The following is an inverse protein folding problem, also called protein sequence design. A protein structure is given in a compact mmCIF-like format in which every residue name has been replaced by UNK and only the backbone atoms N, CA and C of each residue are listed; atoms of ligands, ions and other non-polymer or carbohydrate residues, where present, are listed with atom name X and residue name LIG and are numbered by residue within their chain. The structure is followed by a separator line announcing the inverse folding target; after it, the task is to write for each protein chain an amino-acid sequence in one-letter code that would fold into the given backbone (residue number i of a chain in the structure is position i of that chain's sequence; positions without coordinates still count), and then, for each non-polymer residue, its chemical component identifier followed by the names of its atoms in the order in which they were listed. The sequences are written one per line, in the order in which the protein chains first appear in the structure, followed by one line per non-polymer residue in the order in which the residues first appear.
data_IF_430648883206
#
_entry.id   IF_430648883206
#
_cell.length_a   1.000
_cell.length_b   1.000
_cell.length_c   1.000
_cell.angle_alpha   90.00
_cell.angle_beta   90.00
_cell.angle_gamma   90.00
#
_symmetry.space_group_name_H-M   'P 1'
#
loop_
_entity.id
_entity.type
_entity.pdbx_description
1 polymer ?
#
# COMPACT_ATOMS: atom_id res chain seq x y z
N UNK A 1 -19.53 -11.37 -24.15
CA UNK A 1 -18.90 -11.47 -23.20
C UNK A 1 -17.67 -10.48 -22.86
N UNK A 2 -17.50 -9.83 -22.18
CA UNK A 2 -17.03 -8.68 -21.95
C UNK A 2 -15.65 -9.97 -20.29
N UNK A 3 -14.74 -10.43 -21.24
CA UNK A 3 -13.80 -10.91 -20.53
C UNK A 3 -12.77 -9.62 -19.51
N UNK A 4 -13.90 -9.26 -18.04
CA UNK A 4 -13.04 -8.91 -17.42
C UNK A 4 -11.88 -9.27 -16.76
N UNK A 5 -10.73 -8.77 -17.24
CA UNK A 5 -9.26 -9.18 -16.97
C UNK A 5 -8.97 -8.60 -15.86
N UNK A 6 -9.07 -9.82 -14.32
CA UNK A 6 -8.63 -9.51 -13.33
C UNK A 6 -7.07 -9.13 -13.06
N UNK A 7 -6.49 -7.80 -12.74
CA UNK A 7 -5.12 -7.18 -12.98
C UNK A 7 -4.65 -9.10 -12.15
N UNK A 8 -3.16 -9.20 -12.71
CA UNK A 8 -2.36 -10.02 -11.74
C UNK A 8 -1.95 -9.08 -10.60
N UNK A 9 -1.10 -9.74 -9.74
CA UNK A 9 0.16 -9.49 -8.80
C UNK A 9 1.30 -8.40 -9.39
N UNK A 10 1.54 -9.15 -10.42
CA UNK A 10 2.31 -8.08 -11.41
C UNK A 10 2.07 -7.08 -11.40
N UNK A 11 1.06 -7.13 -12.71
CA UNK A 11 0.48 -5.76 -12.28
C UNK A 11 -0.15 -4.84 -11.60
N UNK A 12 -0.61 -5.21 -10.44
CA UNK A 12 -0.99 -4.13 -8.77
C UNK A 12 0.51 -3.66 -8.72
N UNK A 13 1.59 -4.62 -8.62
CA UNK A 13 2.76 -4.05 -8.42
C UNK A 13 3.87 -3.24 -8.97
N UNK A 14 3.21 -3.28 -10.15
CA UNK A 14 3.56 -2.20 -11.18
C UNK A 14 3.35 -0.80 -11.22
N UNK A 15 2.25 -0.79 -10.47
CA UNK A 15 1.32 0.69 -11.15
C UNK A 15 1.20 0.96 -9.44
N UNK A 16 1.70 0.19 -8.45
CA UNK A 16 2.25 0.61 -7.01
C UNK A 16 3.46 1.07 -6.91
N UNK A 17 4.37 0.42 -7.28
CA UNK A 17 5.97 1.45 -7.74
C UNK A 17 5.55 2.29 -8.30
N UNK A 18 5.53 2.60 -9.81
CA UNK A 18 4.66 3.88 -10.29
C UNK A 18 4.34 4.94 -9.66
N UNK A 19 3.52 4.44 -9.16
CA UNK A 19 2.72 5.37 -7.94
C UNK A 19 3.33 6.22 -6.84
N UNK A 20 4.31 5.13 -6.42
CA UNK A 20 5.11 5.50 -5.20
C UNK A 20 6.35 6.31 -5.60
N UNK A 21 6.88 6.76 -7.07
CA UNK A 21 7.63 7.34 -7.65
C UNK A 21 8.93 6.49 -7.12
N UNK A 22 8.87 5.35 -6.72
CA UNK A 22 10.14 4.78 -6.32
C UNK A 22 11.03 4.63 -7.62
N UNK A 23 12.39 4.75 -7.63
CA UNK A 23 13.39 3.99 -8.41
C UNK A 23 14.05 2.78 -8.09
N UNK A 24 14.32 1.82 -9.13
CA UNK A 24 15.16 1.01 -9.22
C UNK A 24 15.99 0.62 -7.73
N UNK A 25 16.73 2.05 -7.45
CA UNK A 25 17.46 1.75 -6.40
C UNK A 25 16.94 1.85 -5.06
N UNK A 26 16.14 2.96 -5.21
CA UNK A 26 15.10 3.00 -3.88
C UNK A 26 14.22 2.01 -3.93
N UNK A 27 13.62 1.57 -4.22
CA UNK A 27 12.74 0.06 -4.23
C UNK A 27 13.88 -0.69 -3.51
N UNK A 28 14.58 -1.00 -3.65
CA UNK A 28 15.79 -1.87 -3.15
C UNK A 28 15.91 -1.73 -2.08
N UNK A 29 15.84 -0.45 -1.38
CA UNK A 29 16.19 0.06 -0.02
C UNK A 29 15.21 -0.36 0.81
N UNK A 30 14.28 0.18 0.14
CA UNK A 30 12.46 -0.28 0.70
C UNK A 30 12.57 -1.68 1.35
N UNK A 31 12.76 -2.32 0.24
CA UNK A 31 12.97 -3.61 0.28
C UNK A 31 13.43 -4.18 0.88
N UNK A 32 15.21 -3.65 0.87
CA UNK A 32 15.81 -4.31 2.31
C UNK A 32 15.66 -4.00 3.51
N UNK A 33 14.89 -2.69 3.75
CA UNK A 33 14.60 -2.23 4.79
C UNK A 33 13.39 -3.08 5.74
N UNK A 34 12.53 -3.93 4.62
CA UNK A 34 11.44 -4.63 4.91
C UNK A 34 11.97 -5.96 5.03
N UNK A 35 13.48 -6.17 5.27
CA UNK A 35 13.75 -7.33 5.54
C UNK A 35 13.92 -8.62 4.13
N UNK A 36 13.93 -7.91 3.19
CA UNK A 36 13.69 -8.44 1.79
C UNK A 36 14.63 -8.35 0.75
N UNK A 37 16.02 -8.86 0.58
CA UNK A 37 17.16 -8.68 0.14
C UNK A 37 16.87 -9.32 -1.69
N UNK A 38 16.38 -8.35 -2.40
CA UNK A 38 16.42 -8.66 -3.51
C UNK A 38 17.76 -8.09 -4.39
N UNK A 39 18.38 -9.55 -4.95
CA UNK A 39 19.20 -9.50 -6.54
C UNK A 39 18.77 -8.16 -7.32
N UNK A 40 19.85 -7.46 -8.13
CA UNK A 40 19.63 -6.66 -8.72
C UNK A 40 18.48 -6.98 -9.86
N UNK A 41 18.91 -8.21 -10.58
CA UNK A 41 18.28 -8.44 -11.63
C UNK A 41 16.68 -9.39 -11.10
N UNK A 42 16.49 -9.44 -9.72
CA UNK A 42 15.10 -9.94 -9.11
C UNK A 42 14.09 -8.76 -8.98
N UNK A 43 14.98 -7.84 -9.06
CA UNK A 43 14.18 -6.13 -8.37
C UNK A 43 13.35 -5.79 -9.67
N UNK A 44 14.25 -5.78 -11.20
CA UNK A 44 13.90 -5.20 -12.19
C UNK A 44 12.83 -6.14 -12.96
N UNK A 45 12.98 -7.49 -12.66
CA UNK A 45 11.97 -8.64 -12.98
C UNK A 45 10.46 -8.00 -12.67
N UNK A 46 10.63 -7.88 -11.07
CA UNK A 46 9.28 -7.48 -10.45
C UNK A 46 8.60 -6.16 -10.49
N UNK A 47 9.67 -5.12 -11.02
CA UNK A 47 8.95 -3.96 -11.49
C UNK A 47 8.56 -3.86 -13.17
N UNK A 48 9.03 -5.07 -13.61
CA UNK A 48 8.62 -5.02 -14.82
C UNK A 48 7.34 -6.27 -15.61
N UNK A 49 6.93 -6.78 -13.91
CA UNK A 49 5.55 -7.61 -13.94
C UNK A 49 6.09 -9.20 -14.70
N UNK A 50 7.49 -9.50 -14.60
CA UNK A 50 8.35 -10.61 -15.53
C UNK A 50 7.73 -11.62 -14.52
N UNK A 51 7.71 -11.09 -12.81
CA UNK A 51 7.57 -12.39 -11.56
C UNK A 51 5.54 -12.62 -11.15
N UNK A 52 5.63 -13.88 -11.85
CA UNK A 52 4.19 -13.95 -11.71
C UNK A 52 3.59 -14.55 -10.34
N UNK A 53 4.57 -15.11 -9.91
CA UNK A 53 4.43 -15.70 -8.39
C UNK A 53 5.67 -14.93 -7.38
N UNK A 54 5.24 -14.19 -6.74
CA UNK A 54 6.58 -13.90 -5.97
C UNK A 54 6.31 -14.28 -4.50
N UNK A 55 7.33 -14.50 -3.49
CA UNK A 55 7.36 -15.43 -2.30
C UNK A 55 6.56 -14.22 -1.67
N UNK A 56 5.52 -14.71 -0.90
CA UNK A 56 5.61 -13.83 0.46
C UNK A 56 5.90 -13.20 0.89
N UNK A 57 7.09 -13.20 1.03
CA UNK A 57 8.41 -12.32 1.95
C UNK A 57 8.55 -10.89 1.12
N UNK A 58 8.31 -11.34 -0.53
CA UNK A 58 8.73 -10.45 -1.40
C UNK A 58 7.08 -9.42 -1.62
N UNK A 59 6.10 -10.00 -1.94
CA UNK A 59 4.79 -9.33 -1.40
C UNK A 59 4.90 -8.48 -0.29
N UNK A 60 4.96 -8.89 0.98
CA UNK A 60 5.05 -8.45 2.13
C UNK A 60 5.84 -6.83 1.85
N UNK A 61 7.15 -7.08 1.28
CA UNK A 61 8.30 -6.16 1.42
C UNK A 61 8.03 -4.66 0.56
N UNK A 62 6.83 -5.10 -1.14
CA UNK A 62 6.42 -4.46 -1.66
C UNK A 62 5.33 -3.41 -1.22
N UNK A 63 4.49 -4.41 -0.53
CA UNK A 63 3.61 -3.45 0.02
C UNK A 63 4.47 -2.51 1.50
N UNK A 64 5.05 -2.94 1.88
CA UNK A 64 6.11 -1.72 3.33
C UNK A 64 6.72 -0.85 1.93
N UNK A 65 7.20 -1.09 0.88
CA UNK A 65 8.37 0.06 0.38
C UNK A 65 7.19 0.83 -0.30
N UNK A 66 5.94 0.46 -0.72
CA UNK A 66 5.27 1.48 -1.99
C UNK A 66 4.62 2.65 -1.07
N UNK A 67 4.21 1.63 0.15
CA UNK A 67 2.90 2.52 1.09
C UNK A 67 1.59 2.05 0.86
N UNK A 68 1.42 1.17 0.00
CA UNK A 68 -0.01 1.29 -0.78
C UNK A 68 -0.94 -0.06 -0.19
N UNK A 69 -2.30 0.54 0.12
CA UNK A 69 -2.89 -0.52 1.40
C UNK A 69 -2.74 -2.09 0.78
N UNK A 70 -2.27 -3.18 1.41
CA UNK A 70 -1.95 -4.55 1.21
C UNK A 70 -3.62 -5.10 0.54
N UNK A 71 -4.17 -4.27 0.80
CA UNK A 71 -5.84 -4.69 0.14
C UNK A 71 -5.50 -4.38 -1.57
N UNK A 72 -5.35 -3.51 -2.03
CA UNK A 72 -5.12 -2.95 -3.25
C UNK A 72 -4.67 -4.44 -4.01
N UNK A 73 -3.76 -4.98 -3.54
CA UNK A 73 -2.68 -6.14 -4.77
C UNK A 73 -3.71 -7.82 -4.19
N UNK A 74 -4.72 -7.55 -3.50
CA UNK A 74 -5.67 -9.10 -3.84
C UNK A 74 -6.99 -8.78 -4.05
N UNK A 75 -7.24 -7.79 -4.00
CA UNK A 75 -8.50 -7.10 -4.27
C UNK A 75 -9.31 -7.24 -5.61
N UNK A 76 -10.02 -8.67 -5.12
CA UNK A 76 -11.27 -9.09 -6.43
C UNK A 76 -12.12 -8.30 -6.93
N UNK A 77 -11.95 -7.27 -6.45
CA UNK A 77 -13.62 -6.21 -6.92
C UNK A 77 -12.69 -5.28 -7.48
N UNK A 78 -11.71 -4.92 -7.43
CA UNK A 78 -10.73 -4.06 -8.60
C UNK A 78 -10.72 -4.89 -10.04
N UNK A 79 -11.68 -5.06 -10.61
CA UNK A 79 -11.69 -5.65 -12.30
C UNK A 79 -11.56 -4.68 -13.42
N UNK A 80 -11.22 -5.19 -13.73
CA UNK A 80 -9.88 -4.57 -15.45
C UNK A 80 -8.70 -3.78 -14.79
N UNK A 81 -7.93 -3.20 -15.76
CA UNK A 81 -6.77 -3.16 -15.69
C UNK A 81 -6.34 -2.29 -14.54
N UNK A 82 -5.30 -2.65 -13.99
CA UNK A 82 -4.67 -1.92 -12.87
C UNK A 82 -4.09 -0.67 -13.44
N UNK A 83 -4.63 0.26 -13.08
CA UNK A 83 -4.02 1.86 -13.55
C UNK A 83 -3.40 2.76 -12.43
N UNK A 84 -2.43 4.02 -12.12
CA UNK A 84 -2.51 4.86 -11.25
C UNK A 84 -3.88 5.87 -11.03
N UNK A 85 -4.42 5.57 -11.78
CA UNK A 85 -5.72 6.47 -11.25
C UNK A 85 -6.92 5.28 -10.76
N UNK A 86 -7.20 4.15 -11.21
CA UNK A 86 -7.47 2.96 -10.10
C UNK A 86 -7.06 3.38 -8.58
N UNK A 87 -5.37 2.96 -8.43
CA UNK A 87 -5.22 2.88 -7.78
C UNK A 87 -5.48 4.13 -6.39
N UNK A 88 -5.41 5.18 -7.02
CA UNK A 88 -5.54 6.74 -6.22
C UNK A 88 -7.07 6.75 -6.00
N UNK A 89 -8.16 6.40 -6.47
CA UNK A 89 -8.98 5.97 -6.50
C UNK A 89 -9.33 5.08 -5.14
N UNK A 90 -9.01 3.95 -4.85
CA UNK A 90 -9.03 2.84 -4.23
C UNK A 90 -8.39 3.68 -2.78
N UNK A 91 -7.45 4.17 -2.78
CA UNK A 91 -6.97 4.78 -1.70
C UNK A 91 -7.94 6.06 -1.14
N UNK A 92 -8.58 6.46 -1.74
CA UNK A 92 -9.51 7.50 -1.30
C UNK A 92 -10.53 7.02 -1.03
N UNK A 93 -10.99 5.90 -1.40
CA UNK A 93 -12.47 5.21 -0.96
C UNK A 93 -11.82 4.21 0.36
N UNK A 94 -10.42 3.70 0.48
CA UNK A 94 -10.04 3.19 1.83
C UNK A 94 -10.13 4.33 2.89
N UNK A 95 -9.42 5.46 2.42
CA UNK A 95 -9.34 6.66 3.36
C UNK A 95 -10.80 7.34 4.03
N UNK A 96 -11.78 7.58 3.21
CA UNK A 96 -13.02 7.65 3.42
C UNK A 96 -13.53 6.24 4.13
N UNK A 97 -13.96 5.08 3.71
CA UNK A 97 -13.99 4.15 4.90
C UNK A 97 -13.58 3.87 6.17
N UNK A 98 -12.44 4.54 6.59
CA UNK A 98 -11.84 4.23 7.56
C UNK A 98 -11.89 5.53 7.94
N UNK A 99 -12.34 6.77 7.54
CA UNK A 99 -12.59 8.10 8.25
C UNK A 99 -14.17 8.41 9.42
N UNK A 100 -14.81 7.12 8.61
CA UNK A 100 -16.19 6.57 9.06
C UNK A 100 -16.33 6.27 10.44
N UNK A 101 -14.81 5.02 10.67
CA UNK A 101 -14.84 4.80 11.93
C UNK A 101 -14.44 5.16 13.43
N UNK A 102 -14.13 6.52 13.00
CA UNK A 102 -13.87 7.72 14.21
C UNK A 102 -14.48 9.23 14.54
N UNK A 103 -15.23 9.10 15.18
CA UNK A 103 -15.22 9.85 16.81
C UNK A 103 -15.86 8.71 17.69
N UNK A 104 -15.21 8.00 18.76
CA UNK A 104 -15.41 7.37 20.05
C UNK A 104 -14.45 8.58 20.91
N UNK A 105 -14.97 9.43 21.49
CA UNK A 105 -14.49 10.55 22.32
C UNK A 105 -13.68 10.12 23.44
N UNK A 106 -12.41 10.38 23.45
CA UNK A 106 -11.58 10.16 24.74
C UNK A 106 -10.90 11.57 24.98
N UNK A 107 -11.59 11.81 26.05
CA UNK A 107 -11.17 12.44 27.39
C UNK A 107 -10.79 13.88 27.13
N UNK A 108 -11.16 14.76 27.70
CA UNK A 108 -10.82 16.45 28.23
C UNK A 108 -11.81 15.86 30.21
N UNK A 109 -10.88 15.37 30.66
CA UNK A 109 -11.05 15.92 32.00
C UNK A 109 -10.02 15.32 32.96
N UNK A 110 -8.90 16.79 33.06
CA UNK A 110 -7.86 17.38 33.75
C UNK A 110 -7.95 18.90 32.94
N UNK A 111 -8.56 19.35 34.64
CA UNK A 111 -8.41 20.70 34.98
C UNK A 111 -8.70 20.32 36.65
N UNK A 112 -7.52 20.07 37.40
CA UNK A 112 -7.43 20.14 38.72
C UNK A 112 -6.78 21.79 38.57
N UNK A 113 -7.54 22.58 39.10
CA UNK A 113 -7.47 24.00 39.55
C UNK A 113 -7.52 24.24 40.97
N UNK A 114 -6.30 24.28 41.33
CA UNK A 114 -5.93 24.65 42.57
C UNK A 114 -5.89 26.28 42.91
N UNK A 115 -7.18 25.92 43.98
CA UNK A 115 -7.41 27.36 44.52
C UNK A 115 -6.30 27.68 45.97
N UNK A 116 -5.58 28.08 46.08
CA UNK A 116 -5.02 28.79 47.42
C UNK A 116 -5.25 30.15 47.26
N UNK A 117 -6.28 30.75 47.41
CA UNK A 117 -6.38 31.66 48.26
C UNK A 117 -7.72 32.15 49.37
N UNK A 118 -7.14 32.57 50.89
CA UNK A 118 -8.23 33.35 51.79
C UNK A 118 -7.99 32.96 53.43
#
# INVERSE_FOLDING_TARGET
MVLVLIPNFAERAQVAIDFSGLNGPQLRTAMAAAGCELSKNHCYKLIRGEILDPRFSTVAAVIVATGVPSSWFFDPDIGGAATPTSLARYIQREEASTGLAHPHGARSQREHGNDEAG
#
